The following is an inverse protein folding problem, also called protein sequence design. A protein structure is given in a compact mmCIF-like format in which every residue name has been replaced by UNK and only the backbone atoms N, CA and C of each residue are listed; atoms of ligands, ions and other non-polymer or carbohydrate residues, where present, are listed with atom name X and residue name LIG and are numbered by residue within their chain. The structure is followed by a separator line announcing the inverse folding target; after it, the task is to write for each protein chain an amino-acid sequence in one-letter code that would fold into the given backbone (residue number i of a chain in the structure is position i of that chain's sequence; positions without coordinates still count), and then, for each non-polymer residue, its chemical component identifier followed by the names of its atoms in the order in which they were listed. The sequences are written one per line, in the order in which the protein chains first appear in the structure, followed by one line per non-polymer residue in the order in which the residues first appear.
data_IF_273467384130
#
_entry.id   IF_273467384130
#
_cell.length_a   1.000
_cell.length_b   1.000
_cell.length_c   1.000
_cell.angle_alpha   90.00
_cell.angle_beta   90.00
_cell.angle_gamma   90.00
#
_symmetry.space_group_name_H-M   'P 1'
#
loop_
_entity.id
_entity.type
_entity.pdbx_description
1 polymer ?
#
# COMPACT_ATOMS: atom_id res chain seq x y z
N UNK A 1 3.25 15.20 8.90
CA UNK A 1 3.03 13.77 9.48
C UNK A 1 4.10 13.14 9.22
N UNK A 2 4.70 11.96 9.88
CA UNK A 2 5.91 11.21 9.83
C UNK A 2 5.49 9.86 9.40
N UNK A 3 6.01 9.06 8.56
CA UNK A 3 6.17 7.58 8.16
C UNK A 3 7.42 6.79 8.09
N UNK A 4 7.20 5.76 8.48
CA UNK A 4 8.20 4.66 8.89
C UNK A 4 8.21 3.61 8.23
N UNK A 5 9.56 2.77 6.89
CA UNK A 5 9.62 1.65 6.72
C UNK A 5 10.88 1.09 7.24
N UNK A 6 10.50 -0.22 7.60
CA UNK A 6 11.54 -1.05 8.24
C UNK A 6 11.99 -1.90 7.08
N UNK A 7 13.69 -1.99 7.46
CA UNK A 7 14.14 -2.90 6.46
C UNK A 7 15.62 -2.07 5.69
N UNK A 8 15.23 -0.63 5.82
CA UNK A 8 15.84 0.46 4.92
C UNK A 8 16.53 1.16 6.42
N UNK A 9 17.76 1.25 6.22
CA UNK A 9 18.81 2.62 7.37
C UNK A 9 18.52 4.28 6.41
N UNK A 10 18.29 4.61 7.18
CA UNK A 10 17.67 6.41 7.04
C UNK A 10 18.67 6.94 6.01
N UNK A 11 20.43 6.56 6.38
CA UNK A 11 21.34 6.55 5.46
C UNK A 11 21.64 6.21 3.85
N UNK A 12 21.35 4.59 4.42
CA UNK A 12 20.64 3.81 2.57
C UNK A 12 19.69 4.41 1.86
N UNK A 13 18.49 4.89 2.46
CA UNK A 13 17.59 5.65 2.03
C UNK A 13 17.23 6.12 0.71
N UNK A 14 17.47 5.57 -0.13
CA UNK A 14 17.40 6.19 -1.73
C UNK A 14 15.79 6.58 -2.62
N UNK A 15 15.45 7.45 -2.59
CA UNK A 15 14.03 7.88 -3.33
C UNK A 15 13.94 7.29 -4.63
N UNK A 16 15.65 7.71 -5.18
CA UNK A 16 15.66 7.36 -6.96
C UNK A 16 15.51 5.95 -7.38
N UNK A 17 15.76 5.65 -6.09
CA UNK A 17 15.58 3.54 -6.33
C UNK A 17 14.13 3.41 -6.68
N UNK A 18 13.26 4.01 -5.54
CA UNK A 18 12.17 3.41 -6.04
C UNK A 18 11.14 4.16 -7.17
N UNK A 19 10.35 2.65 -7.20
CA UNK A 19 9.74 2.71 -8.70
C UNK A 19 8.28 2.88 -8.68
N UNK A 20 7.34 3.79 -9.00
CA UNK A 20 5.96 3.70 -9.25
C UNK A 20 5.41 2.67 -9.26
N UNK A 21 4.24 2.23 -8.45
CA UNK A 21 3.31 1.54 -8.38
C UNK A 21 3.33 0.99 -9.91
N UNK A 22 2.62 -0.50 -9.73
CA UNK A 22 2.72 -1.06 -11.55
C UNK A 22 1.69 -2.32 -11.16
N UNK A 23 0.96 -2.58 -12.30
CA UNK A 23 0.17 -3.16 -12.00
C UNK A 23 0.83 -5.25 -12.18
N UNK A 24 0.46 -6.05 -11.49
CA UNK A 24 0.93 -7.17 -11.38
C UNK A 24 0.61 -7.65 -12.34
N UNK A 25 1.40 -8.74 -13.25
CA UNK A 25 1.11 -9.29 -14.60
C UNK A 25 0.07 -10.13 -14.48
N UNK A 26 0.40 -10.85 -13.34
CA UNK A 26 -1.09 -11.84 -12.68
C UNK A 26 -2.33 -11.05 -12.62
N UNK A 27 -2.49 -9.94 -12.13
CA UNK A 27 -3.55 -9.35 -12.54
C UNK A 27 -4.19 -8.90 -13.95
N UNK A 28 -3.17 -8.36 -14.59
CA UNK A 28 -3.71 -8.14 -16.24
C UNK A 28 -4.08 -9.28 -16.85
N UNK A 29 -3.39 -10.63 -16.65
CA UNK A 29 -3.75 -11.96 -16.79
C UNK A 29 -5.33 -12.20 -16.63
N UNK A 30 -5.89 -12.03 -15.32
CA UNK A 30 -7.05 -12.34 -14.99
C UNK A 30 -8.01 -11.19 -15.83
N UNK A 31 -8.09 -9.82 -15.66
CA UNK A 31 -8.94 -8.85 -15.99
C UNK A 31 -8.52 -9.23 -17.96
N UNK A 32 -7.99 -9.87 -18.19
CA UNK A 32 -8.55 -10.61 -19.58
C UNK A 32 -9.07 -11.87 -19.89
N UNK A 33 -9.31 -12.71 -18.93
CA UNK A 33 -10.31 -13.88 -18.90
C UNK A 33 -11.75 -13.42 -17.81
N UNK A 34 -12.78 -13.49 -19.06
CA UNK A 34 -13.56 -13.01 -18.28
C UNK A 34 -14.36 -14.36 -17.26
N UNK A 35 -14.02 -16.00 -17.70
CA UNK A 35 -14.38 -17.06 -16.87
C UNK A 35 -13.56 -16.94 -15.44
N UNK A 36 -12.87 -16.29 -14.99
CA UNK A 36 -12.01 -16.11 -14.00
C UNK A 36 -12.64 -15.40 -13.09
N UNK A 37 -13.95 -14.78 -13.84
CA UNK A 37 -14.61 -13.47 -12.30
C UNK A 37 -15.09 -14.30 -11.47
N UNK A 38 -14.97 -13.40 -10.15
CA UNK A 38 -15.36 -14.16 -9.23
C UNK A 38 -14.97 -15.62 -8.64
N UNK A 39 -13.83 -16.28 -9.40
CA UNK A 39 -13.01 -17.50 -9.06
C UNK A 39 -11.74 -16.92 -8.12
N UNK A 40 -11.30 -15.90 -9.06
CA UNK A 40 -10.00 -15.18 -8.27
C UNK A 40 -10.40 -14.32 -7.15
N UNK A 41 -9.09 -14.60 -6.37
CA UNK A 41 -8.71 -13.20 -5.35
C UNK A 41 -8.80 -11.77 -6.34
N UNK A 42 -8.93 -11.21 -5.71
CA UNK A 42 -8.91 -9.79 -5.78
C UNK A 42 -7.86 -9.56 -5.86
N UNK A 43 -6.52 -8.83 -6.28
CA UNK A 43 -5.40 -8.51 -6.37
C UNK A 43 -5.20 -7.13 -5.94
N UNK A 44 -4.86 -6.48 -4.69
CA UNK A 44 -5.30 -5.12 -3.72
C UNK A 44 -3.52 -4.95 -3.71
N UNK A 45 -2.50 -5.65 -3.95
CA UNK A 45 -1.03 -5.17 -4.04
C UNK A 45 -0.34 -4.97 -5.58
N UNK A 46 0.80 -4.13 -5.62
CA UNK A 46 1.24 -3.59 -6.47
C UNK A 46 2.28 -4.90 -6.95
N UNK A 47 2.51 -5.07 -8.07
CA UNK A 47 4.08 -6.02 -8.67
C UNK A 47 5.31 -5.58 -7.09
N UNK A 48 5.60 -6.35 -6.85
CA UNK A 48 6.30 -6.87 -5.96
C UNK A 48 8.17 -5.65 -6.88
N UNK A 49 8.01 -5.16 -5.66
CA UNK A 49 9.35 -3.78 -5.58
C UNK A 49 9.09 -2.52 -6.54
N UNK A 50 7.70 -2.40 -6.61
CA UNK A 50 6.79 -1.19 -7.15
C UNK A 50 5.61 -0.83 -5.91
N UNK A 51 5.63 0.63 -5.78
CA UNK A 51 5.52 1.32 -4.80
C UNK A 51 6.27 1.35 -3.60
N UNK A 52 6.11 1.71 -2.68
CA UNK A 52 6.39 1.77 -1.35
C UNK A 52 5.35 2.04 0.03
N UNK A 53 6.20 0.97 0.98
CA UNK A 53 5.16 0.64 1.80
C UNK A 53 5.62 1.15 3.17
N UNK A 54 4.88 1.53 3.77
CA UNK A 54 5.18 1.94 4.87
C UNK A 54 4.22 2.35 6.25
N UNK A 55 4.22 2.47 7.30
CA UNK A 55 2.98 3.00 8.10
C UNK A 55 3.69 4.23 9.07
N UNK A 56 2.42 4.78 9.57
CA UNK A 56 2.38 5.79 10.49
C UNK A 56 3.03 5.68 11.22
N UNK A 57 4.26 6.50 11.60
CA UNK A 57 5.17 6.34 12.96
C UNK A 57 4.65 6.32 14.24
N UNK A 58 3.43 6.64 14.93
CA UNK A 58 2.99 6.61 16.05
C UNK A 58 1.78 5.77 15.90
N UNK A 59 1.48 4.48 15.07
CA UNK A 59 0.18 3.92 15.18
C UNK A 59 0.62 2.86 16.13
N UNK A 60 0.24 2.42 16.81
CA UNK A 60 -0.05 1.13 17.45
C UNK A 60 -0.16 -0.17 16.46
N UNK A 61 -0.57 -0.09 15.74
CA UNK A 61 -1.30 -0.82 15.06
C UNK A 61 -0.53 -1.34 13.26
N UNK A 62 0.64 -0.65 13.30
CA UNK A 62 1.33 -1.10 12.00
C UNK A 62 2.39 -1.77 11.85
N UNK A 63 3.09 -1.95 10.61
CA UNK A 63 4.12 -3.24 10.19
C UNK A 63 4.86 -3.96 11.14
N UNK A 64 5.76 -2.85 11.87
CA UNK A 64 6.30 -3.68 13.65
C UNK A 64 5.48 -4.10 14.73
N UNK A 65 4.99 -3.56 15.07
CA UNK A 65 3.57 -4.49 15.62
C UNK A 65 3.01 -5.70 15.74
N UNK A 66 2.74 -6.08 13.96
CA UNK A 66 2.26 -6.67 13.13
C UNK A 66 3.19 -7.78 13.17
N UNK A 67 4.11 -7.78 12.98
CA UNK A 67 5.38 -8.29 12.48
C UNK A 67 5.99 -9.14 14.58
N UNK A 68 5.55 -8.15 15.06
CA UNK A 68 5.79 -9.05 16.51
C UNK A 68 5.04 -9.61 17.39
N UNK A 69 3.55 -9.96 16.88
CA UNK A 69 2.65 -10.50 16.56
C UNK A 69 2.23 -11.05 16.38
N UNK A 70 3.28 -11.70 15.04
CA UNK A 70 3.10 -12.58 14.52
C UNK A 70 4.20 -13.49 13.84
N UNK A 71 5.36 -13.11 14.72
CA UNK A 71 6.74 -13.63 15.15
C UNK A 71 7.14 -13.56 13.69
N UNK A 72 7.01 -12.73 12.97
CA UNK A 72 7.57 -13.01 11.46
C UNK A 72 8.41 -11.28 11.26
N UNK A 73 9.42 -11.85 10.29
CA UNK A 73 11.04 -10.72 10.18
C UNK A 73 11.07 -9.58 11.38
N UNK A 74 11.13 -10.91 12.59
CA UNK A 74 11.15 -9.32 13.79
C UNK A 74 12.94 -8.67 13.71
N UNK A 75 13.76 -9.94 12.99
CA UNK A 75 15.14 -9.32 13.14
C UNK A 75 15.68 -8.08 12.01
N UNK A 76 14.42 -7.12 11.50
CA UNK A 76 14.91 -6.00 10.68
C UNK A 76 13.57 -5.21 11.63
N UNK A 77 13.28 -5.14 12.33
CA UNK A 77 12.68 -4.20 12.77
C UNK A 77 13.67 -2.97 14.29
N UNK A 78 14.84 -3.06 13.63
CA UNK A 78 15.77 -2.43 14.44
C UNK A 78 16.30 -1.48 13.09
N UNK A 79 15.80 -1.99 12.00
CA UNK A 79 16.34 -1.15 10.70
C UNK A 79 15.20 -0.96 9.94
N UNK A 80 15.22 0.89 9.74
CA UNK A 80 14.06 1.58 9.65
C UNK A 80 15.09 2.93 9.05
N UNK A 81 13.73 3.67 8.09
CA UNK A 81 14.04 5.03 7.64
C UNK A 81 12.09 5.63 8.14
N UNK A 82 12.71 7.01 8.19
CA UNK A 82 11.81 7.93 8.37
C UNK A 82 11.35 9.01 7.39
N UNK A 83 10.22 9.49 7.14
CA UNK A 83 9.98 10.48 5.44
C UNK A 83 8.56 11.10 6.21
N UNK A 84 8.28 12.06 5.73
CA UNK A 84 7.17 12.49 5.73
C UNK A 84 6.73 12.60 4.16
N UNK A 85 5.70 13.06 3.72
CA UNK A 85 5.24 13.57 2.34
C UNK A 85 4.93 14.80 1.83
N UNK A 86 4.89 15.14 0.82
CA UNK A 86 5.07 17.08 0.33
C UNK A 86 4.13 17.07 0.59
N UNK A 87 3.38 18.23 1.11
CA UNK A 87 2.11 18.95 1.51
C UNK A 87 0.89 19.02 0.51
N UNK A 88 1.19 18.66 -0.97
CA UNK A 88 0.54 18.75 -1.85
C UNK A 88 0.28 17.40 -2.50
N UNK A 89 0.48 16.17 -1.76
CA UNK A 89 0.56 14.88 -1.61
C UNK A 89 -0.66 14.19 -2.24
N UNK A 90 -1.46 13.82 -2.62
CA UNK A 90 -3.01 13.34 -2.94
C UNK A 90 -3.13 11.97 -2.35
N UNK A 91 -3.17 11.85 -1.23
CA UNK A 91 -3.42 10.48 -0.50
C UNK A 91 -5.04 10.42 -0.05
N UNK A 92 -5.68 9.50 -0.67
CA UNK A 92 -6.98 8.38 -0.62
C UNK A 92 -6.86 7.96 1.20
N UNK A 93 -7.46 7.96 1.78
CA UNK A 93 -7.36 7.52 3.53
C UNK A 93 -8.68 6.41 3.24
N UNK A 94 -8.38 5.48 3.45
CA UNK A 94 -9.61 4.53 3.70
C UNK A 94 -9.74 4.39 5.29
N UNK A 95 -10.98 5.04 5.90
CA UNK A 95 -11.29 4.65 7.46
C UNK A 95 -12.37 4.05 7.78
N UNK A 96 -13.23 2.74 6.46
CA UNK A 96 -14.43 2.07 6.90
C UNK A 96 -14.56 1.31 5.30
N UNK A 97 -15.45 -0.17 5.64
CA UNK A 97 -15.60 -0.38 4.42
C UNK A 97 -15.80 0.10 3.16
N UNK A 98 -16.92 0.92 3.11
CA UNK A 98 -17.17 1.79 2.12
C UNK A 98 -16.53 3.01 1.40
N UNK A 99 -14.92 3.10 2.05
CA UNK A 99 -14.42 3.82 1.46
C UNK A 99 -13.38 3.19 0.82
N UNK A 100 -13.16 1.37 1.21
CA UNK A 100 -12.42 0.72 0.22
C UNK A 100 -13.18 -0.06 -1.08
N UNK A 101 -14.74 0.27 -0.51
CA UNK A 101 -15.59 -0.18 -1.89
C UNK A 101 -15.76 0.59 -2.96
N UNK A 102 -15.43 2.21 -2.60
CA UNK A 102 -15.45 3.45 -3.36
C UNK A 102 -14.18 3.01 -4.32
N UNK A 103 -13.06 3.21 -3.92
CA UNK A 103 -11.51 2.67 -4.40
C UNK A 103 -11.86 1.74 -5.47
N UNK A 104 -12.57 0.77 -5.04
CA UNK A 104 -12.38 -0.52 -5.80
C UNK A 104 -13.58 -0.13 -7.12
N UNK A 105 -14.91 0.61 -7.12
CA UNK A 105 -15.84 0.74 -8.04
C UNK A 105 -15.31 2.05 -8.63
N UNK A 106 -14.05 2.35 -8.54
CA UNK A 106 -13.25 3.13 -9.47
C UNK A 106 -12.58 2.93 -10.09
N UNK A 107 -11.45 2.36 -9.79
CA UNK A 107 -10.24 1.66 -10.05
C UNK A 107 -10.15 0.50 -9.73
N UNK A 108 -10.65 -0.26 -10.28
CA UNK A 108 -10.63 -2.17 -10.55
C UNK A 108 -10.22 -2.47 -12.37
N UNK A 109 -9.29 -3.27 -12.44
CA UNK A 109 -8.58 -4.16 -13.67
C UNK A 109 -10.44 -4.51 -13.87
N UNK A 110 -10.47 -4.60 -15.59
CA UNK A 110 -11.74 -5.69 -15.82
C UNK A 110 -12.00 -7.06 -15.06
N UNK A 111 -12.55 -7.21 -14.83
CA UNK A 111 -13.17 -8.59 -14.26
C UNK A 111 -13.33 -9.03 -12.83
N UNK A 112 -12.89 -7.34 -12.52
CA UNK A 112 -12.66 -6.99 -10.97
C UNK A 112 -11.29 -7.71 -10.32
N UNK A 113 -10.22 -8.42 -11.40
CA UNK A 113 -9.07 -8.61 -11.22
C UNK A 113 -8.47 -8.44 -10.08
N UNK A 114 -8.89 -6.67 -9.46
CA UNK A 114 -7.71 -6.25 -8.56
C UNK A 114 -7.99 -4.72 -8.81
N UNK A 115 -7.01 -3.59 -8.02
CA UNK A 115 -6.66 -2.73 -8.18
C UNK A 115 -5.90 -2.59 -9.60
N UNK A 116 -6.16 -1.38 -10.05
CA UNK A 116 -5.81 -0.84 -11.62
C UNK A 116 -5.16 0.37 -10.97
N UNK A 117 -3.56 -0.01 -10.28
CA UNK A 117 -2.49 0.37 -9.83
C UNK A 117 -2.26 1.90 -11.22
N UNK A 118 -1.79 1.79 -12.47
CA UNK A 118 -1.62 2.70 -13.28
C UNK A 118 -2.75 3.56 -13.52
N UNK A 119 -4.03 3.49 -13.19
CA UNK A 119 -5.17 4.26 -13.36
C UNK A 119 -5.36 4.99 -11.67
N UNK A 120 -4.97 4.27 -10.68
CA UNK A 120 -4.98 4.82 -9.14
C UNK A 120 -4.19 6.11 -9.45
N UNK A 121 -2.88 5.39 -9.96
CA UNK A 121 -1.60 6.58 -9.61
C UNK A 121 -1.86 7.91 -10.73
N UNK A 122 -2.86 7.86 -11.18
CA UNK A 122 -2.85 9.36 -12.40
C UNK A 122 -3.60 10.40 -11.30
N UNK A 123 -4.56 9.80 -10.30
CA UNK A 123 -5.58 10.69 -9.64
C UNK A 123 -4.83 10.65 -7.81
N UNK A 124 -4.21 9.85 -7.67
CA UNK A 124 -3.60 9.81 -5.91
C UNK A 124 -1.98 9.24 -6.23
N UNK A 125 -0.98 9.71 -4.81
CA UNK A 125 -0.20 9.23 -4.88
C UNK A 125 0.40 8.33 -3.76
N UNK A 126 -0.61 8.35 -2.94
CA UNK A 126 -0.83 7.25 -2.14
C UNK A 126 -2.20 6.69 -1.43
N UNK A 127 -2.37 5.47 -0.92
CA UNK A 127 -3.66 5.24 -1.04
C UNK A 127 -3.15 4.48 1.15
N UNK A 128 -3.84 4.95 1.97
CA UNK A 128 -3.47 4.52 2.91
C UNK A 128 -5.14 4.02 3.94
N UNK A 129 -4.51 2.62 4.46
CA UNK A 129 -5.51 2.05 5.49
C UNK A 129 -5.18 2.78 6.60
N UNK A 130 -6.20 3.99 7.32
CA UNK A 130 -5.99 4.59 8.54
C UNK A 130 -6.32 3.53 9.98
N UNK A 131 -6.96 2.82 9.38
CA UNK A 131 -7.73 2.19 10.76
C UNK A 131 -7.52 0.54 9.62
N UNK A 132 -7.69 -0.76 10.30
CA UNK A 132 -8.16 -2.22 10.01
C UNK A 132 -9.25 -2.41 10.55
N UNK A 133 -10.18 -1.62 11.64
CA UNK A 133 -11.15 -1.71 12.08
C UNK A 133 -12.43 -1.30 11.06
N UNK A 134 -13.63 -1.34 11.49
CA UNK A 134 -14.78 -0.40 10.58
C UNK A 134 -14.92 -1.68 9.20
N UNK A 135 -14.56 -2.64 9.30
CA UNK A 135 -14.54 -3.74 7.77
C UNK A 135 -13.55 -3.59 6.91
N UNK A 136 -12.60 -2.85 7.21
CA UNK A 136 -11.30 -2.26 6.36
C UNK A 136 -10.78 -3.49 6.26
N UNK A 137 -10.12 -4.41 6.97
CA UNK A 137 -9.59 -5.84 7.38
C UNK A 137 -10.02 -6.64 6.25
N UNK A 138 -11.54 -6.88 6.57
CA UNK A 138 -12.23 -7.59 5.06
C UNK A 138 -11.93 -7.35 4.11
N UNK A 139 -12.13 -5.68 3.76
CA UNK A 139 -12.32 -5.07 2.47
C UNK A 139 -11.13 -5.19 1.76
N UNK A 140 -10.18 -5.15 2.59
CA UNK A 140 -8.59 -5.05 2.34
C UNK A 140 -7.94 -6.39 2.63
N UNK A 141 -8.64 -7.45 2.12
CA UNK A 141 -8.34 -9.02 2.31
C UNK A 141 -6.53 -8.70 1.87
N UNK A 142 -5.36 -9.54 2.75
CA UNK A 142 -4.43 -8.68 2.53
C UNK A 142 -3.10 -8.10 3.26
N UNK A 143 -3.96 -6.90 3.28
CA UNK A 143 -3.10 -6.01 4.25
C UNK A 143 -3.10 -5.95 5.79
N UNK A 144 -2.36 -6.63 6.52
CA UNK A 144 -2.30 -6.89 7.54
C UNK A 144 -2.58 -6.03 8.72
N UNK A 145 -1.82 -4.74 8.27
CA UNK A 145 -1.99 -3.59 9.31
C UNK A 145 -2.20 -2.54 8.68
N UNK A 146 -2.27 -1.45 9.73
CA UNK A 146 -2.30 0.20 9.17
C UNK A 146 -0.71 0.41 8.51
N UNK A 147 -1.31 0.68 7.09
CA UNK A 147 -0.37 0.84 5.90
C UNK A 147 -0.63 1.98 5.29
N UNK A 148 0.38 2.70 4.61
CA UNK A 148 0.42 3.60 3.41
C UNK A 148 1.28 2.66 2.15
N UNK A 149 0.63 3.07 0.95
CA UNK A 149 0.95 2.17 0.04
C UNK A 149 1.43 3.82 -0.80
N UNK A 150 2.41 3.93 -0.93
CA UNK A 150 3.02 5.06 -1.66
C UNK A 150 3.03 4.52 -3.17
N UNK A 151 1.79 5.41 -4.11
CA UNK A 151 2.28 5.07 -5.55
C UNK A 151 3.49 5.76 -6.34
N UNK A 152 3.47 6.59 -5.94
CA UNK A 152 4.20 8.00 -6.35
C UNK A 152 5.70 8.39 -5.68
N UNK A 153 6.44 7.89 -5.52
CA UNK A 153 7.94 8.08 -4.98
C UNK A 153 8.02 9.48 -4.80
N UNK A 154 8.08 10.28 -5.88
CA UNK A 154 8.67 11.90 -5.85
C UNK A 154 8.10 12.75 -4.69
N UNK A 155 7.01 11.89 -4.28
CA UNK A 155 5.96 13.22 -2.80
C UNK A 155 7.02 12.82 -1.75
N UNK A 156 8.00 11.91 -1.65
CA UNK A 156 8.32 11.64 -0.23
C UNK A 156 9.42 12.66 -0.25
N UNK A 157 9.66 13.07 1.46
CA UNK A 157 10.29 14.08 1.86
C UNK A 157 10.75 12.86 2.73
N UNK A 158 12.57 13.04 2.07
CA UNK A 158 13.33 11.86 3.72
C UNK A 158 13.52 12.91 4.67
N UNK A 159 13.25 12.09 5.87
CA UNK A 159 13.84 12.44 7.09
C UNK A 159 15.46 12.84 7.38
N UNK A 160 15.65 13.73 8.07
CA UNK A 160 17.04 13.88 8.76
C UNK A 160 17.52 12.46 9.09
#
# INVERSE_FOLDING_TARGET
MEYIHYGINQKDFNISLLKKAQNQPFAIKISEMPQMKGLAMYVNKPLQGTGFWASRKNTTNGWKEWCISEDFYTQNLEVYTVFELTDDAKVYTMNNAEDVDRLKQKYSLPNNAGFDFTKLSQDYDAIEAATMGNGVYHALFLWDCESILILNPEIIIKGE
#
